data_IF_985674167481
#
_entry.id   IF_985674167481
#
_cell.length_a   1.000
_cell.length_b   1.000
_cell.length_c   1.000
_cell.angle_alpha   90.00
_cell.angle_beta   90.00
_cell.angle_gamma   90.00
#
_symmetry.space_group_name_H-M   'P 1'
#
loop_
_entity.id
_entity.type
_entity.pdbx_description
1 polymer ?
#
# COMPACT_ATOMS: atom_id res chain seq x y z
N UNK A 1 7.54 -14.02 18.54
CA UNK A 1 7.62 -14.19 17.01
C UNK A 1 6.38 -14.23 16.92
N UNK A 2 6.07 -12.85 15.85
CA UNK A 2 4.43 -12.14 15.93
C UNK A 2 4.40 -12.97 13.92
N UNK A 3 3.95 -13.78 13.81
CA UNK A 3 3.71 -15.00 12.71
C UNK A 3 2.18 -14.51 12.89
N UNK A 4 1.94 -13.86 12.18
CA UNK A 4 0.42 -13.71 11.45
C UNK A 4 0.01 -11.93 10.93
N UNK A 5 0.67 -11.01 10.67
CA UNK A 5 0.47 -9.80 10.13
C UNK A 5 1.47 -9.49 8.73
N UNK A 6 2.68 -9.89 9.14
CA UNK A 6 3.22 -9.33 8.17
C UNK A 6 3.12 -10.19 7.16
N UNK A 7 2.26 -10.80 6.38
CA UNK A 7 1.92 -11.45 5.22
C UNK A 7 0.56 -11.80 4.76
N UNK A 8 0.08 -9.94 5.43
CA UNK A 8 -1.50 -9.21 5.10
C UNK A 8 -1.17 -8.63 3.62
N UNK A 9 -2.03 -9.03 2.04
CA UNK A 9 -1.92 -8.01 1.50
C UNK A 9 -1.81 -6.56 1.91
N UNK A 10 -2.61 -5.83 3.07
CA UNK A 10 -2.35 -4.88 3.84
C UNK A 10 -0.92 -4.28 3.88
N UNK A 11 -0.32 -5.47 4.61
CA UNK A 11 1.15 -5.18 5.33
C UNK A 11 1.97 -4.95 3.39
N UNK A 12 1.82 -5.36 3.20
CA UNK A 12 2.27 -5.81 1.25
C UNK A 12 1.82 -4.06 0.90
N UNK A 13 0.80 -3.58 1.27
CA UNK A 13 0.58 -2.08 0.07
C UNK A 13 0.92 -0.93 1.15
N UNK A 14 0.99 -1.55 2.11
CA UNK A 14 1.72 -0.46 3.53
C UNK A 14 3.28 -0.54 3.24
N UNK A 15 3.63 -1.84 3.58
CA UNK A 15 4.96 -1.17 2.95
C UNK A 15 5.43 -0.75 1.06
N UNK A 16 4.85 -1.04 0.48
CA UNK A 16 5.12 -0.16 -0.98
C UNK A 16 5.03 1.15 -1.10
N UNK A 17 3.88 1.91 -0.70
CA UNK A 17 3.70 3.26 -0.11
C UNK A 17 4.20 3.61 0.63
N UNK A 18 4.41 3.40 2.16
CA UNK A 18 5.70 3.78 2.58
C UNK A 18 7.61 4.12 1.55
N UNK A 19 7.92 3.36 0.98
CA UNK A 19 8.85 3.41 0.01
C UNK A 19 8.53 4.91 -1.05
N UNK A 20 7.31 4.42 -1.41
CA UNK A 20 7.04 5.64 -2.84
C UNK A 20 6.93 6.69 -1.71
N UNK A 21 6.64 7.01 -0.49
CA UNK A 21 6.32 8.53 -0.02
C UNK A 21 8.09 9.11 -0.04
N UNK A 22 8.82 8.12 0.92
CA UNK A 22 10.00 7.98 1.22
C UNK A 22 10.88 8.16 0.41
N UNK A 23 10.76 7.74 -1.15
CA UNK A 23 11.40 7.94 -1.89
C UNK A 23 10.79 9.51 -2.80
N UNK A 24 9.58 10.29 -2.19
CA UNK A 24 9.35 10.73 -2.97
C UNK A 24 8.50 10.38 -4.72
N UNK A 25 8.31 9.57 -4.78
CA UNK A 25 7.68 8.78 -5.77
C UNK A 25 6.00 9.36 -5.53
N UNK A 26 5.77 9.24 -4.66
CA UNK A 26 4.35 10.35 -3.90
C UNK A 26 4.43 10.90 -2.77
N UNK A 27 4.34 12.30 -4.04
CA UNK A 27 4.48 13.73 -3.14
C UNK A 27 3.40 13.92 -1.70
N UNK A 28 4.09 14.01 -0.84
CA UNK A 28 2.91 14.49 0.88
C UNK A 28 1.85 15.69 0.21
N UNK A 29 0.97 14.60 0.24
CA UNK A 29 -0.85 15.40 0.34
C UNK A 29 -1.04 14.77 -1.05
N UNK A 30 -0.58 13.93 -1.83
CA UNK A 30 -1.12 13.48 -2.86
C UNK A 30 -2.17 12.90 -2.08
N UNK A 31 -3.18 12.38 -2.80
CA UNK A 31 -4.62 11.60 -3.03
C UNK A 31 -4.42 10.45 -3.56
N UNK A 32 -4.59 9.30 -2.89
CA UNK A 32 -4.29 7.99 -3.09
C UNK A 32 -5.60 7.55 -3.78
N UNK A 33 -5.80 7.15 -4.77
CA UNK A 33 -7.25 6.61 -5.08
C UNK A 33 -7.22 5.34 -5.03
N UNK A 34 -8.32 4.79 -4.23
CA UNK A 34 -8.77 3.55 -3.19
C UNK A 34 -8.85 2.43 -4.56
N UNK A 35 -9.44 3.14 -5.85
CA UNK A 35 -9.74 1.98 -6.80
C UNK A 35 -8.15 1.62 -7.55
N UNK A 36 -7.31 3.13 -7.80
CA UNK A 36 -6.31 2.54 -8.45
C UNK A 36 -4.95 1.37 -7.72
N UNK A 37 -5.05 2.20 -6.01
CA UNK A 37 -4.01 1.16 -5.65
C UNK A 37 -4.74 -0.49 -5.31
N UNK A 38 -6.49 -0.69 -5.55
CA UNK A 38 -6.71 -2.08 -5.55
C UNK A 38 -6.72 -2.76 -6.85
N UNK A 39 -6.45 -2.32 -8.42
CA UNK A 39 -5.70 -2.47 -9.63
C UNK A 39 -4.66 -2.81 -9.55
N UNK A 40 -3.90 -1.93 -8.48
CA UNK A 40 -2.51 -2.11 -9.04
C UNK A 40 -2.06 -3.46 -7.69
N UNK A 41 -2.56 -3.69 -6.75
CA UNK A 41 -2.23 -4.86 -5.80
C UNK A 41 -3.14 -5.64 -5.99
N UNK A 42 -4.00 -5.57 -6.82
CA UNK A 42 -4.71 -6.94 -7.71
C UNK A 42 -5.97 -7.52 -6.24
N UNK A 43 -6.37 -6.79 -5.83
CA UNK A 43 -7.33 -6.58 -4.50
C UNK A 43 -8.76 -5.87 -5.13
N UNK A 44 -9.72 -7.03 -4.18
CA UNK A 44 -11.30 -6.72 -4.38
C UNK A 44 -11.59 -5.22 -3.24
N UNK A 45 -12.01 -4.80 -3.73
CA UNK A 45 -12.67 -3.46 -2.97
C UNK A 45 -13.80 -4.11 -1.63
N UNK A 46 -13.59 -4.45 -0.86
CA UNK A 46 -14.00 -4.39 0.26
C UNK A 46 -15.06 -4.04 0.56
#
# INVERSE_FOLDING_TARGET
MAKGTDDTIAVRISKVLADRIISGAIEPGARLRQDHIAEEFQTSHV
#
